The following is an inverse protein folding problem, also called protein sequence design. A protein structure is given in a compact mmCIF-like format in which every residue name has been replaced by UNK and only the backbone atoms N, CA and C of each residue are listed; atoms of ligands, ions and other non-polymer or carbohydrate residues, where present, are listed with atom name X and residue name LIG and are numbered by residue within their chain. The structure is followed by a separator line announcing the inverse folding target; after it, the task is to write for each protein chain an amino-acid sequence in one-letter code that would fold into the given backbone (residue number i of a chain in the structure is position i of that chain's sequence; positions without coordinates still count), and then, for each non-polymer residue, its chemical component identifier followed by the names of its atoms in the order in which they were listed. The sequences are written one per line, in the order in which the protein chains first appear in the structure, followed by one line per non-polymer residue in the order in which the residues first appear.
data_IF_351516617955
#
_entry.id   IF_351516617955
#
_cell.length_a   1.000
_cell.length_b   1.000
_cell.length_c   1.000
_cell.angle_alpha   90.00
_cell.angle_beta   90.00
_cell.angle_gamma   90.00
#
_symmetry.space_group_name_H-M   'P 1'
#
loop_
_entity.id
_entity.type
_entity.pdbx_description
1 polymer ?
#
# COMPACT_ATOMS: atom_id res chain seq x y z
N UNK A 1 37.12 15.48 47.98
CA UNK A 1 35.92 14.41 48.03
C UNK A 1 35.18 14.38 46.56
N UNK A 2 36.41 13.80 45.80
CA UNK A 2 35.87 13.61 44.51
C UNK A 2 34.57 12.68 44.68
N UNK A 3 33.56 12.82 44.23
CA UNK A 3 32.39 12.21 44.28
C UNK A 3 32.73 11.56 42.78
N UNK A 4 33.02 10.50 42.47
CA UNK A 4 33.14 9.53 40.84
C UNK A 4 31.85 9.01 40.81
N UNK A 5 30.97 9.45 40.24
CA UNK A 5 29.84 8.96 39.38
C UNK A 5 29.76 7.79 38.53
N UNK A 6 29.59 6.90 39.41
CA UNK A 6 29.91 5.96 37.99
C UNK A 6 28.94 5.48 37.29
N UNK A 7 29.76 5.20 35.26
CA UNK A 7 29.06 5.98 34.04
C UNK A 7 28.14 4.15 33.60
N UNK A 8 27.86 3.13 34.75
CA UNK A 8 27.35 2.23 34.59
C UNK A 8 25.96 1.86 35.09
N UNK A 9 25.77 3.42 36.08
CA UNK A 9 24.23 3.02 36.56
C UNK A 9 23.15 3.62 35.36
N UNK A 10 23.67 4.32 34.63
CA UNK A 10 22.76 4.64 33.77
C UNK A 10 22.02 3.60 32.17
N UNK A 11 21.82 2.50 32.88
CA UNK A 11 21.97 1.82 31.49
C UNK A 11 21.41 0.39 31.81
N UNK A 12 20.15 0.21 32.46
CA UNK A 12 19.17 -0.81 32.46
C UNK A 12 17.94 -1.28 31.44
N UNK A 13 18.35 -0.46 29.82
CA UNK A 13 17.76 -0.74 28.39
C UNK A 13 18.50 -0.47 27.56
N UNK A 14 18.48 -1.40 26.40
CA UNK A 14 18.90 -1.76 25.38
C UNK A 14 19.21 0.21 24.60
N UNK A 15 20.42 0.51 24.18
CA UNK A 15 20.92 1.98 24.08
C UNK A 15 19.57 2.56 23.77
N UNK A 16 19.07 3.76 23.66
CA UNK A 16 17.52 4.26 23.09
C UNK A 16 18.03 4.65 21.80
N UNK A 17 19.49 4.86 20.84
CA UNK A 17 19.80 4.57 20.05
C UNK A 17 19.31 3.55 19.03
N UNK A 18 20.08 1.89 19.59
CA UNK A 18 19.78 1.27 19.21
C UNK A 18 17.69 0.58 18.18
N UNK A 19 16.95 1.04 19.49
CA UNK A 19 15.44 0.94 19.54
C UNK A 19 15.03 2.25 18.25
N UNK A 20 15.76 3.30 18.17
CA UNK A 20 15.01 4.39 17.18
C UNK A 20 15.76 4.00 16.01
N UNK A 21 16.93 3.29 15.86
CA UNK A 21 17.41 2.19 14.47
C UNK A 21 16.26 1.21 14.14
N UNK A 22 16.14 0.16 14.77
CA UNK A 22 15.13 -0.61 14.89
C UNK A 22 14.03 0.31 14.34
N UNK A 23 12.97 1.14 14.79
CA UNK A 23 11.89 1.47 14.49
C UNK A 23 12.22 2.40 13.19
N UNK A 24 13.18 3.32 12.75
CA UNK A 24 13.84 3.37 11.69
C UNK A 24 13.52 2.23 10.20
N UNK A 25 14.20 1.36 10.26
CA UNK A 25 14.01 0.24 9.59
C UNK A 25 12.96 -0.46 9.56
N UNK A 26 11.91 -0.45 10.46
CA UNK A 26 10.90 -1.04 10.67
C UNK A 26 9.44 0.11 9.95
N UNK A 27 9.66 1.32 10.31
CA UNK A 27 9.28 2.41 9.51
C UNK A 27 9.75 1.96 7.65
N UNK A 28 10.11 2.11 7.10
CA UNK A 28 10.85 2.13 5.88
C UNK A 28 10.17 0.61 5.12
N UNK A 29 10.61 -0.23 6.03
CA UNK A 29 9.83 -1.78 5.49
C UNK A 29 8.59 -1.62 5.40
N UNK A 30 7.42 -0.58 6.52
CA UNK A 30 6.05 -0.64 6.33
C UNK A 30 6.25 0.13 4.98
N UNK A 31 6.86 1.11 4.86
CA UNK A 31 6.72 2.26 3.41
C UNK A 31 7.03 1.17 2.13
N UNK A 32 8.02 1.05 2.21
CA UNK A 32 8.50 -0.26 0.78
C UNK A 32 7.19 -1.27 0.92
N UNK A 33 6.35 -1.86 1.94
CA UNK A 33 5.54 -3.12 1.46
C UNK A 33 4.39 -1.90 0.94
N UNK A 34 3.68 -0.87 1.79
CA UNK A 34 2.74 -0.25 1.01
C UNK A 34 3.05 0.13 -0.45
N UNK A 35 4.33 0.66 -0.88
CA UNK A 35 4.80 0.79 -2.63
C UNK A 35 4.96 -0.32 -2.92
N UNK A 36 5.19 -1.38 -2.54
CA UNK A 36 4.61 -3.10 -3.53
C UNK A 36 3.58 -3.21 -3.70
N UNK A 37 2.33 -3.06 -3.15
CA UNK A 37 1.06 -3.14 -2.87
C UNK A 37 -0.14 -1.66 -3.62
N UNK A 38 0.83 -1.21 -3.55
CA UNK A 38 0.36 0.08 -4.28
C UNK A 38 0.20 -0.02 -5.75
N UNK A 39 1.30 -0.15 -6.11
CA UNK A 39 1.85 -0.60 -7.78
C UNK A 39 0.14 -1.39 -8.68
N UNK A 40 0.13 -2.32 -8.02
CA UNK A 40 -1.13 -3.61 -8.93
C UNK A 40 -2.24 -2.63 -8.78
N UNK A 41 -2.79 -2.04 -7.53
CA UNK A 41 -4.08 -1.20 -7.41
C UNK A 41 -3.83 -0.25 -8.55
N UNK A 42 -2.73 0.78 -8.22
CA UNK A 42 -3.22 2.42 -9.35
C UNK A 42 -3.06 1.55 -10.98
N UNK A 43 -2.30 0.46 -11.47
CA UNK A 43 -2.98 0.01 -12.99
C UNK A 43 -3.82 -0.69 -12.83
N UNK A 44 -4.84 -1.52 -12.13
CA UNK A 44 -6.29 -1.73 -11.91
C UNK A 44 -6.91 -0.77 -12.32
N UNK A 45 -6.86 0.71 -11.21
CA UNK A 45 -7.89 1.97 -11.74
C UNK A 45 -7.78 2.21 -12.98
N UNK A 46 -6.41 2.46 -13.37
CA UNK A 46 -6.36 2.88 -15.09
C UNK A 46 -6.65 1.58 -16.61
N UNK A 47 -6.75 0.49 -15.76
CA UNK A 47 -7.62 -0.39 -16.31
C UNK A 47 -8.83 -0.33 -16.41
N UNK A 48 -9.69 -0.24 -15.07
CA UNK A 48 -10.86 0.52 -15.32
C UNK A 48 -11.54 1.67 -15.59
N UNK A 49 -10.31 2.62 -15.74
CA UNK A 49 -10.63 3.61 -16.65
C UNK A 49 -10.56 3.66 -17.86
N UNK A 50 -10.11 2.88 -18.62
CA UNK A 50 -9.64 2.37 -19.94
C UNK A 50 -10.94 1.57 -20.57
N UNK A 51 -11.58 1.10 -19.65
CA UNK A 51 -12.90 0.07 -19.95
C UNK A 51 -13.80 0.82 -19.72
N UNK A 52 -14.22 2.03 -18.76
CA UNK A 52 -15.58 2.48 -19.02
C UNK A 52 -15.17 3.69 -19.82
N UNK A 53 -14.15 4.38 -20.32
CA UNK A 53 -13.91 5.43 -21.44
C UNK A 53 -14.61 4.61 -22.56
N UNK A 54 -14.52 3.11 -22.66
CA UNK A 54 -15.11 2.26 -24.23
C UNK A 54 -17.01 1.50 -23.66
N UNK A 55 -17.36 1.53 -22.59
CA UNK A 55 -18.10 1.43 -21.61
C UNK A 55 -18.78 2.32 -20.93
N UNK A 56 -19.36 3.51 -20.91
CA UNK A 56 -19.45 3.89 -19.97
C UNK A 56 -20.80 3.74 -18.77
N UNK A 57 -21.57 2.76 -20.02
CA UNK A 57 -22.63 1.63 -19.10
C UNK A 57 -22.22 0.83 -18.31
N UNK A 58 -21.58 0.42 -18.18
CA UNK A 58 -20.99 -0.79 -17.42
C UNK A 58 -20.28 -0.34 -15.80
N UNK A 59 -20.61 0.79 -15.73
CA UNK A 59 -20.04 1.82 -14.35
C UNK A 59 -21.18 1.51 -13.53
N UNK A 60 -20.92 0.41 -11.96
CA UNK A 60 -21.91 0.53 -10.92
C UNK A 60 -22.36 -1.24 -11.73
N UNK A 61 -21.75 -1.44 -12.29
CA UNK A 61 -21.99 -3.44 -12.93
C UNK A 61 -20.79 -4.04 -12.50
N UNK A 62 -21.01 -5.41 -12.32
CA UNK A 62 -19.85 -6.48 -12.48
C UNK A 62 -19.58 -6.59 -13.78
N UNK A 63 -18.62 -6.84 -14.63
CA UNK A 63 -18.40 -6.87 -15.81
C UNK A 63 -17.93 -8.80 -15.83
N UNK A 64 -18.54 -9.40 -16.54
CA UNK A 64 -18.58 -10.81 -16.97
C UNK A 64 -17.26 -11.01 -17.78
N UNK A 65 -16.78 -10.13 -18.63
CA UNK A 65 -15.49 -10.15 -19.15
C UNK A 65 -14.37 -9.32 -18.58
N UNK A 66 -13.57 -10.75 -18.60
CA UNK A 66 -11.88 -9.71 -17.85
C UNK A 66 -11.44 -8.68 -18.28
N UNK A 67 -11.17 -7.65 -17.39
CA UNK A 67 -11.37 -6.25 -17.71
C UNK A 67 -9.11 -6.01 -17.62
N UNK A 68 -9.00 -6.43 -16.64
CA UNK A 68 -7.01 -6.81 -16.55
C UNK A 68 -6.50 -7.25 -17.79
N UNK A 69 -5.26 -7.52 -18.36
CA UNK A 69 -4.93 -7.93 -19.28
C UNK A 69 -4.73 -9.69 -18.51
N UNK A 70 -4.56 -10.59 -19.26
CA UNK A 70 -4.10 -11.82 -19.29
C UNK A 70 -3.02 -12.74 -17.99
N UNK A 71 -2.50 -11.54 -18.19
CA UNK A 71 -0.85 -11.37 -17.63
C UNK A 71 -0.77 -10.89 -15.99
N UNK A 72 -1.88 -9.99 -15.84
CA UNK A 72 -2.28 -9.21 -15.22
C UNK A 72 -2.60 -10.26 -13.47
N UNK A 73 -2.00 -9.73 -12.30
CA UNK A 73 -1.73 -10.09 -11.11
C UNK A 73 -3.68 -10.26 -10.43
N UNK A 74 -3.45 -11.36 -9.78
CA UNK A 74 -5.13 -10.98 -9.25
C UNK A 74 -5.42 -9.89 -8.49
N UNK A 75 -4.71 -9.28 -7.39
CA UNK A 75 -4.88 -8.28 -6.84
C UNK A 75 -5.15 -6.69 -8.62
N UNK A 76 -4.46 -6.53 -8.94
CA UNK A 76 -4.62 -6.03 -10.45
C UNK A 76 -6.12 -6.42 -11.09
N UNK A 77 -6.21 -7.32 -11.58
CA UNK A 77 -7.80 -7.82 -11.76
C UNK A 77 -8.87 -7.34 -10.95
N UNK A 78 -8.49 -7.61 -9.44
CA UNK A 78 -9.83 -7.41 -8.62
C UNK A 78 -10.40 -6.23 -8.15
N UNK A 79 -8.76 -5.15 -8.50
CA UNK A 79 -9.11 -4.22 -7.99
C UNK A 79 -9.51 -3.05 -9.13
N UNK A 80 -9.55 -3.69 -10.40
CA UNK A 80 -10.25 -3.20 -11.72
C UNK A 80 -11.48 -3.32 -11.37
N UNK A 81 -11.84 -4.41 -10.99
CA UNK A 81 -13.37 -4.68 -11.15
C UNK A 81 -14.41 -3.85 -10.23
N UNK A 82 -13.44 -4.05 -8.70
CA UNK A 82 -14.03 -3.05 -7.93
C UNK A 82 -13.69 -1.60 -8.10
N UNK A 83 -13.15 -0.99 -8.85
CA UNK A 83 -13.45 -0.12 -9.51
C UNK A 83 -14.41 0.71 -10.39
N UNK A 84 -15.11 -0.62 -10.90
CA UNK A 84 -15.89 -0.40 -12.08
C UNK A 84 -17.01 -0.56 -11.22
N UNK A 85 -17.16 -1.88 -10.15
CA UNK A 85 -18.66 -1.94 -9.62
C UNK A 85 -18.74 -0.77 -8.87
N UNK A 86 -17.61 0.25 -7.89
CA UNK A 86 -17.93 1.10 -7.35
C UNK A 86 -17.91 2.92 -7.38
N UNK A 87 -17.96 3.05 -9.04
CA UNK A 87 -17.73 4.27 -10.02
C UNK A 87 -19.32 4.59 -9.42
N UNK A 88 -19.10 6.14 -9.33
CA UNK A 88 -20.18 6.77 -9.50
C UNK A 88 -20.41 7.59 -10.59
N UNK A 89 -21.88 7.28 -11.21
CA UNK A 89 -21.60 8.41 -12.14
C UNK A 89 -22.16 9.28 -11.83
N UNK A 90 -21.66 10.54 -11.98
CA UNK A 90 -21.64 12.27 -11.76
C UNK A 90 -23.11 12.49 -12.93
N UNK A 91 -24.31 12.90 -12.18
CA UNK A 91 -25.38 13.27 -12.40
C UNK A 91 -25.66 14.55 -13.51
#
# INVERSE_FOLDING_TARGET
MVKLRNPLIAREGPPVALNVRAARWGALACVAAVAVMAGPILRGHGDAEAWLAARPEACGTRPEARVAPPDASDLRAASALWFIETCEVAE
#
